data_IF_162428026844
#
_entry.id   IF_162428026844
#
_cell.length_a   1.000
_cell.length_b   1.000
_cell.length_c   1.000
_cell.angle_alpha   90.00
_cell.angle_beta   90.00
_cell.angle_gamma   90.00
#
_symmetry.space_group_name_H-M   'P 1'
#
loop_
_entity.id
_entity.type
_entity.pdbx_description
1 polymer ?
#
# COMPACT_ATOMS: atom_id res chain seq x y z
N UNK A 1 -5.40 18.73 -26.96
CA UNK A 1 -4.91 18.31 -25.63
C UNK A 1 -4.62 17.50 -25.13
N UNK A 2 -3.54 17.28 -24.59
CA UNK A 2 -3.38 15.96 -24.05
C UNK A 2 -3.72 16.27 -22.48
N UNK A 3 -4.67 15.14 -21.99
CA UNK A 3 -4.83 15.13 -20.25
C UNK A 3 -3.36 14.55 -19.94
N UNK A 4 -2.78 14.92 -18.67
CA UNK A 4 -1.84 14.30 -18.34
C UNK A 4 -2.73 14.10 -17.05
N UNK A 5 -2.56 12.32 -16.81
CA UNK A 5 -2.69 11.53 -15.90
C UNK A 5 -1.81 11.93 -14.70
N UNK A 6 -2.65 11.91 -13.49
CA UNK A 6 -2.18 12.28 -12.48
C UNK A 6 -1.20 11.44 -11.83
N UNK A 7 0.23 11.36 -11.07
CA UNK A 7 1.30 11.06 -10.88
C UNK A 7 0.88 11.30 -9.13
N UNK A 8 0.96 9.89 -8.66
CA UNK A 8 1.40 9.81 -7.13
C UNK A 8 2.74 8.92 -6.48
N UNK A 9 2.78 9.52 -5.20
CA UNK A 9 3.89 8.96 -4.73
C UNK A 9 3.90 7.52 -3.92
N UNK A 10 4.04 6.62 -3.79
CA UNK A 10 4.11 5.26 -3.93
C UNK A 10 5.16 4.75 -2.56
N UNK A 11 5.02 4.01 -1.53
CA UNK A 11 5.82 3.01 -0.83
C UNK A 11 4.78 1.21 -0.94
N UNK A 12 6.12 0.64 -1.12
CA UNK A 12 5.58 -0.80 -1.43
C UNK A 12 5.98 -1.59 -0.27
N UNK A 13 5.45 -2.39 0.23
CA UNK A 13 5.70 -3.61 1.64
C UNK A 13 5.39 -4.82 1.02
N UNK A 14 6.03 -5.41 1.12
CA UNK A 14 6.00 -7.26 0.54
C UNK A 14 6.98 -7.89 0.87
N UNK A 15 7.20 -9.16 1.24
CA UNK A 15 7.91 -10.00 1.68
C UNK A 15 8.68 -10.43 0.34
N UNK A 16 8.24 -10.54 -0.67
CA UNK A 16 8.38 -11.61 -1.71
C UNK A 16 9.39 -10.01 -3.19
N UNK A 17 10.77 -10.32 -2.85
CA UNK A 17 11.09 -9.45 -4.03
C UNK A 17 11.03 -9.25 -5.24
N UNK A 18 10.62 -10.06 -5.79
CA UNK A 18 10.03 -10.54 -7.30
C UNK A 18 8.78 -9.51 -7.32
N UNK A 19 8.01 -9.79 -6.35
CA UNK A 19 6.64 -8.99 -6.66
C UNK A 19 6.75 -7.59 -6.62
N UNK A 20 7.72 -7.28 -5.50
CA UNK A 20 8.27 -5.59 -4.96
C UNK A 20 8.78 -5.23 -6.79
N UNK A 21 9.46 -5.79 -7.27
CA UNK A 21 10.31 -5.69 -8.83
C UNK A 21 9.01 -5.58 -9.02
N UNK A 22 8.25 -6.03 -9.68
CA UNK A 22 6.90 -6.40 -10.45
C UNK A 22 6.10 -4.96 -10.28
N UNK A 23 5.55 -4.51 -9.43
CA UNK A 23 4.98 -3.57 -8.62
C UNK A 23 5.40 -2.30 -9.21
N UNK A 24 7.07 -2.40 -8.92
CA UNK A 24 7.60 -1.13 -9.11
C UNK A 24 7.56 -0.58 -10.39
N UNK A 25 8.22 -1.57 -11.71
CA UNK A 25 8.11 -1.60 -12.74
C UNK A 25 6.82 -1.06 -13.56
N UNK A 26 6.06 -1.41 -13.02
CA UNK A 26 4.38 -1.83 -13.61
C UNK A 26 4.39 -0.11 -13.43
N UNK A 27 3.88 0.30 -12.13
CA UNK A 27 3.89 1.64 -11.61
C UNK A 27 4.64 2.87 -11.87
N UNK A 28 6.04 2.46 -11.92
CA UNK A 28 6.68 3.14 -12.35
C UNK A 28 6.21 3.57 -13.89
N UNK A 29 6.41 3.03 -14.78
CA UNK A 29 5.66 2.56 -16.11
C UNK A 29 4.50 3.72 -16.60
N UNK A 30 3.55 3.92 -15.75
CA UNK A 30 2.26 4.40 -14.86
C UNK A 30 2.60 6.08 -14.97
N UNK A 31 4.11 6.50 -14.46
CA UNK A 31 4.23 7.48 -14.17
C UNK A 31 4.45 7.64 -12.46
N UNK A 32 4.03 6.97 -11.64
CA UNK A 32 4.00 7.22 -10.66
C UNK A 32 5.57 7.00 -9.91
N UNK A 33 5.65 8.00 -8.83
CA UNK A 33 7.26 7.32 -7.97
C UNK A 33 6.98 6.56 -7.46
N UNK A 34 7.80 5.81 -7.49
CA UNK A 34 7.96 4.81 -6.14
C UNK A 34 9.32 5.45 -4.79
N UNK A 35 8.96 5.37 -4.10
CA UNK A 35 9.77 6.18 -2.90
C UNK A 35 10.88 4.98 -2.24
N UNK A 36 9.81 3.95 -1.88
CA UNK A 36 11.15 2.51 -1.93
C UNK A 36 10.58 1.38 -1.62
N UNK A 37 10.82 0.58 -1.83
CA UNK A 37 10.15 -0.74 -1.48
C UNK A 37 11.00 -1.63 -0.32
N UNK A 38 9.85 -2.46 0.30
CA UNK A 38 10.57 -3.03 1.66
C UNK A 38 9.81 -4.24 2.13
N UNK A 39 10.60 -5.19 2.85
CA UNK A 39 10.11 -6.71 2.84
C UNK A 39 9.92 -6.60 4.07
N UNK A 40 9.99 -5.38 5.39
CA UNK A 40 9.80 -5.65 6.71
C UNK A 40 9.12 -4.21 7.31
N UNK A 41 8.14 -4.24 8.04
CA UNK A 41 7.55 -3.53 8.53
C UNK A 41 8.72 -2.41 9.25
N UNK A 42 9.25 -2.71 9.96
CA UNK A 42 10.19 -2.08 10.55
C UNK A 42 10.94 -0.37 9.80
N UNK A 43 11.34 -1.16 8.80
CA UNK A 43 12.39 -0.30 7.92
C UNK A 43 11.43 0.82 7.60
N UNK A 44 9.66 0.35 7.24
CA UNK A 44 9.01 1.00 6.47
C UNK A 44 8.85 2.64 7.72
N UNK A 45 8.45 2.31 8.58
CA UNK A 45 8.40 2.96 9.67
C UNK A 45 9.05 3.80 10.01
N UNK A 46 10.53 3.51 10.07
CA UNK A 46 11.19 4.58 9.97
C UNK A 46 11.85 5.58 8.70
N UNK A 47 11.12 5.56 8.14
CA UNK A 47 10.78 6.43 6.56
C UNK A 47 9.61 6.97 6.38
N UNK A 48 8.65 6.74 6.90
CA UNK A 48 7.47 7.55 6.86
C UNK A 48 7.51 8.88 7.01
N UNK A 49 8.47 9.37 8.10
CA UNK A 49 8.30 10.59 8.70
C UNK A 49 9.93 11.53 7.95
N UNK A 50 10.06 11.01 7.07
CA UNK A 50 10.91 11.33 6.16
C UNK A 50 10.41 11.96 4.51
N UNK A 51 9.46 11.11 4.27
CA UNK A 51 9.11 11.57 2.51
C UNK A 51 7.89 10.39 3.19
N UNK A 52 6.71 11.26 3.86
CA UNK A 52 5.14 10.23 3.23
C UNK A 52 4.81 10.37 2.21
N UNK A 53 4.18 8.82 1.72
CA UNK A 53 3.94 8.86 0.31
C UNK A 53 2.51 8.85 0.06
N UNK A 54 2.00 8.93 -1.23
CA UNK A 54 0.22 9.57 -1.32
C UNK A 54 -0.57 8.12 -1.08
N UNK A 55 0.81 6.84 -0.82
CA UNK A 55 -0.32 5.71 -0.96
C UNK A 55 0.46 4.33 -0.45
N UNK A 56 0.41 3.47 0.56
CA UNK A 56 0.49 2.56 0.87
C UNK A 56 -0.08 1.25 0.35
N UNK A 57 1.35 0.50 -0.26
CA UNK A 57 0.79 -0.85 -0.68
C UNK A 57 1.66 -1.63 0.28
N UNK A 58 0.66 -2.66 1.15
CA UNK A 58 1.14 -3.74 1.82
C UNK A 58 0.42 -4.99 1.72
N UNK A 59 1.51 -5.79 1.82
CA UNK A 59 0.97 -7.43 2.28
C UNK A 59 1.18 -7.82 3.76
N UNK A 60 0.12 -8.51 3.68
CA UNK A 60 -0.26 -9.38 4.84
C UNK A 60 0.74 -9.79 5.76
N UNK A 61 1.59 -11.03 4.66
CA UNK A 61 2.58 -11.66 5.39
C UNK A 61 3.91 -10.89 5.12
N UNK A 62 4.94 -10.56 6.49
CA UNK A 62 6.27 -9.79 5.57
C UNK A 62 7.08 -10.29 6.67
N UNK A 63 8.28 -10.06 6.10
CA UNK A 63 9.72 -10.57 6.90
C UNK A 63 9.38 -9.57 8.36
N UNK A 64 9.93 -10.27 9.46
CA UNK A 64 10.69 -9.77 10.79
C UNK A 64 8.88 -9.93 11.62
N UNK A 65 8.64 -9.19 12.59
CA UNK A 65 8.12 -9.28 13.63
C UNK A 65 6.52 -8.65 13.55
N UNK A 66 6.47 -7.94 12.42
CA UNK A 66 5.32 -7.37 12.38
C UNK A 66 4.53 -7.92 11.26
N UNK A 67 2.96 -7.31 10.92
CA UNK A 67 2.41 -8.22 9.81
C UNK A 67 1.55 -6.97 9.16
N UNK A 68 1.28 -7.01 8.13
CA UNK A 68 0.50 -5.91 7.38
C UNK A 68 -0.19 -5.01 8.12
N UNK A 69 -1.16 -5.57 8.60
CA UNK A 69 -2.30 -4.64 9.66
C UNK A 69 -1.74 -4.13 10.92
N UNK A 70 -0.77 -4.89 11.75
CA UNK A 70 0.17 -3.79 12.75
C UNK A 70 0.63 -2.83 12.17
N UNK A 71 1.26 -2.86 10.55
CA UNK A 71 1.57 -1.93 10.66
C UNK A 71 1.20 -0.63 9.69
N UNK A 72 -0.06 -1.20 9.07
CA UNK A 72 -0.84 -0.06 9.16
C UNK A 72 -1.52 0.63 9.97
N UNK A 73 -1.86 -0.14 11.16
CA UNK A 73 -2.07 0.55 12.56
C UNK A 73 -1.02 1.86 12.92
N UNK A 74 0.30 1.15 12.90
CA UNK A 74 1.14 1.98 12.84
C UNK A 74 1.41 4.16 12.19
N UNK A 75 0.94 3.35 11.27
CA UNK A 75 1.05 4.19 10.15
C UNK A 75 -0.15 5.37 10.12
N UNK A 76 -1.54 4.46 10.41
CA UNK A 76 -2.70 5.57 10.64
C UNK A 76 -2.40 5.96 11.87
N UNK A 77 -1.69 5.56 12.97
CA UNK A 77 -1.93 6.68 13.78
C UNK A 77 -0.58 8.07 13.67
N UNK A 78 -0.23 7.66 13.13
CA UNK A 78 0.62 8.95 12.73
C UNK A 78 0.21 9.83 11.78
N UNK A 79 -0.42 9.44 10.57
CA UNK A 79 -1.06 9.95 9.43
C UNK A 79 -2.26 9.25 9.23
N UNK A 80 -3.25 10.24 9.86
CA UNK A 80 -4.74 9.22 9.80
C UNK A 80 -5.25 9.66 8.81
N UNK A 81 -4.93 10.12 8.07
CA UNK A 81 -5.17 10.62 5.92
C UNK A 81 -4.95 9.70 5.20
N UNK A 82 -3.97 8.59 5.92
CA UNK A 82 -2.97 7.92 4.61
C UNK A 82 -3.80 6.59 3.58
N UNK A 83 -3.23 6.50 2.60
CA UNK A 83 -4.86 5.92 1.90
C UNK A 83 -2.97 4.51 1.90
N UNK A 84 -4.07 3.95 2.23
CA UNK A 84 -3.34 1.97 2.14
C UNK A 84 -4.43 1.22 1.69
N UNK A 85 -3.51 0.67 0.09
CA UNK A 85 -3.94 -0.97 -0.83
C UNK A 85 -3.52 -2.25 0.34
N UNK A 86 -4.35 -2.83 0.74
CA UNK A 86 -3.73 -4.05 0.92
C UNK A 86 -3.90 -5.28 -0.15
N UNK A 87 -2.81 -6.00 -0.49
CA UNK A 87 -2.44 -6.85 -1.12
C UNK A 87 -2.02 -8.02 -1.07
N UNK A 88 -2.97 -9.33 -0.84
CA UNK A 88 -3.38 -10.32 -0.13
C UNK A 88 -3.50 -11.38 -0.29
N UNK A 89 -3.16 -12.82 0.03
CA UNK A 89 -3.40 -13.94 -0.60
C UNK A 89 -4.36 -14.54 1.19
N UNK A 90 -4.54 -13.55 1.83
CA UNK A 90 -5.32 -14.01 2.67
C UNK A 90 -6.86 -13.75 2.45
N UNK A 91 -7.84 -14.27 2.63
CA UNK A 91 -9.22 -13.98 2.11
C UNK A 91 -9.96 -13.67 3.21
N UNK A 92 -9.88 -13.58 4.35
CA UNK A 92 -10.33 -12.95 5.35
C UNK A 92 -9.82 -11.85 6.00
N UNK A 93 -8.90 -11.05 5.20
CA UNK A 93 -8.13 -9.89 5.72
C UNK A 93 -8.95 -8.74 5.65
N UNK A 94 -10.37 -8.58 5.05
CA UNK A 94 -11.04 -7.67 5.44
C UNK A 94 -11.95 -8.02 6.47
N UNK A 95 -12.26 -8.86 7.23
CA UNK A 95 -12.87 -8.97 8.56
C UNK A 95 -11.75 -9.20 9.24
N UNK A 96 -10.78 -9.36 9.74
CA UNK A 96 -9.54 -8.90 10.84
C UNK A 96 -9.19 -7.36 10.40
N UNK A 97 -9.26 -6.70 9.40
CA UNK A 97 -9.33 -5.18 9.20
C UNK A 97 -10.39 -4.69 10.01
N UNK A 98 -11.80 -5.23 10.09
CA UNK A 98 -12.71 -4.43 10.68
C UNK A 98 -13.01 -5.01 12.20
N UNK A 99 -12.20 -5.60 12.46
CA UNK A 99 -11.92 -5.87 14.03
C UNK A 99 -11.26 -4.43 14.67
N UNK A 100 -10.33 -3.74 14.27
CA UNK A 100 -9.93 -2.50 14.55
C UNK A 100 -10.72 -1.46 13.85
N UNK A 101 -11.13 -0.89 15.33
CA UNK A 101 -11.51 1.14 14.86
C UNK A 101 -10.95 1.70 14.20
N UNK A 102 -9.74 1.69 14.58
CA UNK A 102 -9.05 2.75 13.24
C UNK A 102 -8.97 2.84 12.09
N UNK A 103 -9.56 1.75 11.39
CA UNK A 103 -9.53 1.34 10.23
C UNK A 103 -11.13 1.97 9.44
N UNK A 104 -11.97 2.46 10.58
CA UNK A 104 -13.08 3.07 10.30
C UNK A 104 -12.55 4.14 9.34
N UNK A 105 -13.70 4.55 8.28
CA UNK A 105 -13.89 5.78 7.69
C UNK A 105 -12.41 6.23 7.07
N UNK A 106 -11.39 5.37 6.86
CA UNK A 106 -10.11 5.54 5.96
C UNK A 106 -9.91 4.85 4.99
N UNK A 107 -9.30 5.34 3.89
CA UNK A 107 -9.12 5.14 2.55
C UNK A 107 -8.77 3.97 2.35
N UNK A 108 -8.64 3.17 2.46
CA UNK A 108 -8.77 1.61 2.43
C UNK A 108 -8.96 0.65 1.29
N UNK A 109 -8.56 -0.29 0.64
CA UNK A 109 -8.67 -0.67 -0.34
C UNK A 109 -8.22 -2.44 -0.17
N UNK A 110 -8.62 -3.65 -0.11
CA UNK A 110 -7.85 -5.01 0.23
C UNK A 110 -8.18 -5.58 -1.68
N UNK A 111 -7.11 -6.13 -2.39
CA UNK A 111 -6.97 -6.80 -3.17
C UNK A 111 -6.51 -8.19 -2.50
N UNK A 112 -7.31 -8.70 -3.57
CA UNK A 112 -7.09 -10.53 -3.46
C UNK A 112 -5.84 -11.34 -4.41
N UNK A 113 -4.86 -12.06 -3.93
CA UNK A 113 -3.63 -12.35 -5.06
C UNK A 113 -4.58 -13.55 -5.16
N UNK A 114 -3.94 -13.93 -6.70
CA UNK A 114 -3.50 -13.28 -7.33
C UNK A 114 -3.95 -12.23 -7.93
N UNK A 115 -3.57 -11.14 -8.32
CA UNK A 115 -3.76 -9.50 -8.56
C UNK A 115 -3.28 -9.38 -10.07
N UNK A 116 -4.21 -8.87 -10.72
CA UNK A 116 -3.90 -8.00 -12.13
C UNK A 116 -3.19 -6.61 -11.46
N UNK A 117 -1.94 -6.76 -12.51
CA UNK A 117 -1.41 -4.93 -12.40
C UNK A 117 -2.34 -3.61 -12.40
N UNK A 118 -3.13 -4.08 -13.80
CA UNK A 118 -4.37 -3.10 -13.69
C UNK A 118 -5.35 -2.89 -12.59
N UNK A 119 -5.40 -3.77 -11.75
CA UNK A 119 -6.30 -3.95 -10.40
C UNK A 119 -6.02 -2.78 -9.98
N UNK A 120 -4.31 -2.71 -9.30
CA UNK A 120 -3.79 -1.79 -8.38
C UNK A 120 -3.52 -0.02 -8.54
N UNK A 121 -3.29 -0.42 -10.37
CA UNK A 121 -3.62 0.74 -10.80
C UNK A 121 -5.29 1.49 -10.56
N UNK A 122 -6.12 0.78 -10.51
CA UNK A 122 -7.42 1.07 -10.73
C UNK A 122 -7.85 1.23 -9.24
N UNK A 123 -7.47 0.72 -8.50
CA UNK A 123 -7.46 1.28 -7.01
C UNK A 123 -6.96 2.44 -6.48
N UNK A 124 -5.63 2.17 -6.22
CA UNK A 124 -4.90 3.53 -6.41
C UNK A 124 -5.61 5.07 -7.10
N UNK A 125 -6.17 4.79 -7.98
CA UNK A 125 -6.76 5.85 -8.68
C UNK A 125 -8.42 6.29 -8.03
N UNK A 126 -8.93 5.34 -7.90
CA UNK A 126 -10.23 5.39 -7.11
C UNK A 126 -10.07 6.28 -5.86
N UNK A 127 -8.93 5.36 -4.78
CA UNK A 127 -8.86 6.02 -3.43
C UNK A 127 -8.20 7.46 -3.67
N UNK A 128 -7.40 7.84 -4.54
CA UNK A 128 -6.61 9.26 -4.60
C UNK A 128 -7.54 10.11 -5.31
N UNK A 129 -8.41 9.82 -6.07
CA UNK A 129 -9.09 10.86 -7.05
C UNK A 129 -9.90 12.06 -6.12
N UNK A 130 -10.47 11.53 -5.05
CA UNK A 130 -11.85 12.48 -3.79
C UNK A 130 -10.95 13.46 -3.53
#
# INVERSE_FOLDING_TARGET
MVTTAKTYTIMILDDEEDILTLYHDYLSRKGHRIIRTYVNGNNILQDIDIEPPDVYIIDYRLLGNMNGIEVAIEILKKYPSACIIFITAVELLDQEISKHDIFSDKNIDVLLKPVKLIQIQDSLLNLLRK
#
